data_IF_343686186906
#
_entry.id   IF_343686186906
#
_cell.length_a   1.000
_cell.length_b   1.000
_cell.length_c   1.000
_cell.angle_alpha   90.00
_cell.angle_beta   90.00
_cell.angle_gamma   90.00
#
_symmetry.space_group_name_H-M   'P 1'
#
loop_
_entity.id
_entity.type
_entity.pdbx_description
1 polymer ?
#
# COMPACT_ATOMS: atom_id res chain seq x y z
N UNK A 1 9.58 41.09 -2.12
CA UNK A 1 10.29 41.96 -1.67
C UNK A 1 10.33 42.48 0.05
N UNK A 2 11.30 43.20 0.65
CA UNK A 2 11.00 43.48 1.81
C UNK A 2 9.83 43.41 2.56
N UNK A 3 9.17 44.75 1.95
CA UNK A 3 7.49 44.95 1.85
C UNK A 3 6.35 43.73 1.66
N UNK A 4 6.76 43.10 1.00
CA UNK A 4 6.05 41.91 0.60
C UNK A 4 5.70 40.94 1.71
N UNK A 5 6.86 40.63 2.30
CA UNK A 5 7.51 39.90 3.52
C UNK A 5 7.01 40.20 4.59
N UNK A 6 6.88 41.84 5.00
CA UNK A 6 6.47 42.23 6.15
C UNK A 6 4.65 42.37 5.94
N UNK A 7 4.30 42.58 5.10
CA UNK A 7 2.63 43.00 4.99
C UNK A 7 1.86 41.53 5.20
N UNK A 8 2.70 40.35 4.34
CA UNK A 8 2.03 38.93 4.84
C UNK A 8 2.42 38.69 6.41
N UNK A 9 2.92 38.76 7.13
CA UNK A 9 3.51 38.66 8.50
C UNK A 9 2.67 39.87 9.47
N UNK A 10 1.30 40.32 8.68
CA UNK A 10 0.73 41.33 10.08
C UNK A 10 1.29 42.57 10.48
N UNK A 11 1.83 43.38 9.28
CA UNK A 11 2.18 44.39 10.07
C UNK A 11 0.87 45.64 10.33
N UNK A 12 1.24 45.93 11.83
CA UNK A 12 0.48 46.26 12.29
C UNK A 12 -0.07 47.91 11.69
N UNK A 13 -1.51 48.57 11.54
CA UNK A 13 -1.21 49.77 10.58
C UNK A 13 -1.17 50.53 11.53
N UNK A 14 -1.60 50.63 13.29
CA UNK A 14 -1.65 51.60 14.40
C UNK A 14 -0.12 52.22 14.22
N UNK A 15 0.99 51.85 13.98
CA UNK A 15 2.28 52.65 13.44
C UNK A 15 2.88 53.51 12.36
N UNK A 16 1.69 53.66 11.05
CA UNK A 16 1.66 53.98 10.15
C UNK A 16 1.90 55.36 10.41
N UNK A 17 0.97 56.21 11.18
CA UNK A 17 1.28 57.67 11.42
C UNK A 17 2.55 57.91 12.21
N UNK A 18 2.77 57.52 12.93
CA UNK A 18 4.08 57.22 13.84
C UNK A 18 5.64 57.24 12.91
N UNK A 19 5.10 56.26 12.01
CA UNK A 19 6.38 56.28 11.05
C UNK A 19 6.34 56.77 9.77
N UNK A 20 5.25 57.38 9.56
CA UNK A 20 5.19 58.53 8.18
C UNK A 20 5.66 59.75 9.26
N UNK A 21 5.24 60.06 10.30
CA UNK A 21 5.82 61.53 10.79
C UNK A 21 7.51 61.03 10.85
N UNK A 22 7.85 60.05 11.52
CA UNK A 22 9.57 59.96 11.54
C UNK A 22 10.16 60.03 9.95
N UNK A 23 9.87 59.55 9.29
CA UNK A 23 10.18 59.82 7.61
C UNK A 23 10.24 61.14 7.26
N UNK A 24 9.27 61.90 7.65
CA UNK A 24 8.95 63.06 7.08
C UNK A 24 10.03 64.11 7.84
N UNK A 25 9.99 63.79 8.85
CA UNK A 25 11.22 64.36 10.04
C UNK A 25 12.71 63.87 9.43
N UNK A 26 13.24 63.00 8.96
CA UNK A 26 14.27 62.32 8.30
C UNK A 26 14.89 63.44 7.01
N UNK A 27 13.66 63.73 6.26
CA UNK A 27 14.02 64.32 5.16
C UNK A 27 13.90 65.65 5.44
N UNK A 28 13.96 66.25 6.51
CA UNK A 28 13.72 68.03 6.53
C UNK A 28 12.51 68.33 6.11
N UNK A 29 11.19 67.35 6.36
CA UNK A 29 9.94 68.18 6.10
C UNK A 29 9.46 67.99 7.43
N UNK A 30 8.46 69.40 7.35
CA UNK A 30 7.39 69.85 8.38
C UNK A 30 6.07 68.99 8.36
N UNK A 31 5.03 68.30 9.29
CA UNK A 31 4.06 68.08 9.16
C UNK A 31 3.29 69.52 9.04
N UNK A 32 2.37 69.52 7.75
CA UNK A 32 1.74 70.32 7.28
C UNK A 32 0.19 70.24 7.91
N UNK A 33 -0.13 68.87 8.03
CA UNK A 33 -1.81 68.84 8.47
C UNK A 33 -1.84 67.26 9.71
N UNK A 34 -2.64 66.90 10.17
CA UNK A 34 -2.84 65.65 11.14
C UNK A 34 -2.73 64.74 9.56
N UNK A 35 -2.07 63.48 10.16
CA UNK A 35 -1.88 62.32 9.32
C UNK A 35 -3.38 61.53 9.29
N UNK A 36 -4.47 61.40 8.83
CA UNK A 36 -5.42 60.78 8.74
C UNK A 36 -5.51 59.43 7.97
N UNK A 37 -5.37 58.18 8.61
CA UNK A 37 -5.86 57.68 7.64
C UNK A 37 -7.17 57.10 7.45
N UNK A 38 -7.87 57.22 5.94
CA UNK A 38 -9.37 56.99 6.00
C UNK A 38 -9.56 55.89 5.33
N UNK A 39 -9.33 55.10 6.33
CA UNK A 39 -10.33 53.61 6.16
C UNK A 39 -11.53 53.75 5.75
N UNK A 40 -11.67 53.94 4.16
CA UNK A 40 -13.15 53.55 3.97
C UNK A 40 -13.63 52.26 3.68
N UNK A 41 -14.05 51.83 5.17
CA UNK A 41 -14.68 50.52 4.94
C UNK A 41 -16.17 49.90 4.64
N UNK A 42 -16.00 49.10 3.77
CA UNK A 42 -17.57 48.07 3.53
C UNK A 42 -17.89 47.56 4.27
N UNK A 43 -18.70 47.06 5.01
CA UNK A 43 -19.23 46.53 6.01
C UNK A 43 -18.53 45.06 5.81
N UNK A 44 -18.67 44.08 4.60
CA UNK A 44 -18.11 42.60 4.17
C UNK A 44 -16.15 42.34 4.35
N UNK A 45 -15.60 43.82 5.01
CA UNK A 45 -14.26 43.13 5.08
C UNK A 45 -13.95 43.69 7.01
N UNK A 46 -14.75 44.12 7.48
CA UNK A 46 -14.30 44.69 8.45
C UNK A 46 -14.85 43.51 9.74
N UNK A 47 -15.33 42.78 9.82
CA UNK A 47 -15.57 41.30 10.54
C UNK A 47 -14.08 40.67 11.26
N UNK A 48 -13.07 41.14 10.62
CA UNK A 48 -11.61 41.01 10.92
C UNK A 48 -11.40 41.69 11.98
N UNK A 49 -11.60 43.53 12.08
CA UNK A 49 -11.06 43.82 13.20
C UNK A 49 -11.97 44.67 13.69
N UNK A 50 -13.78 44.83 13.31
CA UNK A 50 -14.98 45.25 14.57
C UNK A 50 -14.75 46.54 14.51
N UNK A 51 -14.01 47.23 13.03
CA UNK A 51 -13.81 48.31 13.03
C UNK A 51 -13.09 48.98 13.99
N UNK A 52 -12.19 48.32 14.85
CA UNK A 52 -11.21 48.83 15.85
C UNK A 52 -9.89 47.91 15.68
N UNK A 53 -8.97 48.84 15.46
CA UNK A 53 -7.33 47.92 15.69
C UNK A 53 -7.27 48.20 17.02
N UNK A 54 -7.96 47.34 18.21
CA UNK A 54 -7.92 47.27 19.33
C UNK A 54 -6.84 46.54 19.82
N UNK A 55 -5.70 46.09 20.37
CA UNK A 55 -5.05 45.19 21.01
C UNK A 55 -5.89 44.34 21.93
N UNK A 56 -5.37 42.93 21.39
CA UNK A 56 -6.60 41.58 22.25
C UNK A 56 -6.31 41.54 23.48
N UNK A 57 -7.49 42.04 24.41
CA UNK A 57 -7.59 41.55 25.67
C UNK A 57 -8.18 40.25 25.79
N UNK A 58 -7.66 39.46 26.64
CA UNK A 58 -7.31 38.24 27.05
C UNK A 58 -7.09 37.96 27.98
N UNK A 59 -8.34 37.53 29.11
CA UNK A 59 -8.81 36.88 29.90
C UNK A 59 -8.20 35.46 30.24
N UNK A 60 -6.74 34.89 31.41
CA UNK A 60 -6.92 33.27 31.52
C UNK A 60 -6.23 33.49 32.72
N UNK A 61 -7.18 32.14 32.54
CA UNK A 61 -6.66 30.94 34.48
C UNK A 61 -4.56 30.95 34.31
N UNK A 62 -4.06 31.38 35.32
CA UNK A 62 -3.00 30.68 35.24
C UNK A 62 -3.08 29.05 35.43
N UNK A 63 -3.58 28.56 35.90
CA UNK A 63 -3.82 26.88 36.10
C UNK A 63 -3.29 26.70 34.62
N UNK A 64 -4.51 27.05 33.76
CA UNK A 64 -4.67 26.98 32.00
C UNK A 64 -3.71 26.66 31.57
N UNK A 65 -2.45 27.80 31.83
CA UNK A 65 -0.75 28.00 31.31
C UNK A 65 -0.01 27.24 31.87
N UNK A 66 -0.30 26.61 33.59
CA UNK A 66 0.74 25.22 34.19
C UNK A 66 0.05 24.28 33.70
N UNK A 67 -0.92 24.16 33.59
CA UNK A 67 -1.50 22.29 33.24
C UNK A 67 -0.83 22.36 31.72
N UNK A 68 -0.94 23.39 30.68
CA UNK A 68 -0.70 23.09 29.16
C UNK A 68 1.13 23.29 29.73
N UNK A 69 2.10 23.80 30.22
CA UNK A 69 3.76 23.76 30.33
C UNK A 69 3.82 22.84 31.27
N UNK A 70 3.71 22.21 32.11
CA UNK A 70 3.88 21.37 33.31
C UNK A 70 4.52 21.82 34.30
N UNK A 71 4.41 23.25 34.27
CA UNK A 71 4.82 24.17 35.25
C UNK A 71 3.77 24.56 36.74
N UNK A 72 4.38 24.87 37.76
CA UNK A 72 3.63 25.42 39.09
C UNK A 72 4.23 27.46 38.54
N UNK A 73 4.12 27.85 37.88
CA UNK A 73 4.37 29.23 38.20
C UNK A 73 2.97 30.17 39.04
N UNK A 74 3.60 30.92 39.66
CA UNK A 74 2.68 31.87 40.37
C UNK A 74 1.94 32.79 39.12
N UNK A 75 0.72 33.00 39.53
CA UNK A 75 0.16 34.66 38.50
C UNK A 75 1.21 35.62 38.61
N UNK A 76 1.57 35.94 39.87
CA UNK A 76 2.76 37.55 39.13
C UNK A 76 4.29 36.81 38.27
N UNK A 77 4.48 35.60 38.72
CA UNK A 77 5.85 35.08 37.77
C UNK A 77 5.79 35.24 36.05
N UNK A 78 3.78 35.01 35.98
CA UNK A 78 3.40 34.57 35.29
C UNK A 78 3.32 36.22 34.13
N UNK A 79 2.82 37.05 34.97
CA UNK A 79 2.38 38.64 34.97
C UNK A 79 3.77 39.09 34.25
N UNK A 80 5.21 38.89 35.51
CA UNK A 80 6.51 39.50 35.26
C UNK A 80 7.44 38.75 33.79
N UNK A 81 6.89 38.02 33.72
CA UNK A 81 7.49 37.26 32.08
C UNK A 81 6.62 37.78 31.10
N UNK A 82 5.63 38.36 30.92
CA UNK A 82 4.66 38.97 30.20
C UNK A 82 5.38 40.19 29.73
N UNK A 83 4.95 41.31 31.09
CA UNK A 83 5.74 42.54 31.03
C UNK A 83 7.18 42.77 31.03
N UNK A 84 7.84 41.94 31.13
CA UNK A 84 9.45 42.26 30.91
C UNK A 84 9.28 42.21 29.04
N UNK A 85 8.64 41.70 27.97
CA UNK A 85 8.36 41.76 26.53
C UNK A 85 6.99 42.74 26.20
N UNK A 86 6.34 43.71 27.12
CA UNK A 86 5.86 44.80 26.71
C UNK A 86 4.42 44.02 26.37
N UNK A 87 4.12 42.84 26.81
CA UNK A 87 2.46 42.68 27.17
C UNK A 87 2.16 42.70 28.42
N UNK A 88 1.23 43.38 28.23
CA UNK A 88 0.44 44.46 29.74
C UNK A 88 -0.10 43.03 30.30
N UNK A 89 0.07 42.37 31.30
CA UNK A 89 -0.55 41.15 32.48
C UNK A 89 -1.07 42.09 33.88
N UNK A 90 -1.86 42.06 34.41
CA UNK A 90 -2.22 42.45 35.89
C UNK A 90 -2.68 40.76 36.13
N UNK A 91 -2.33 40.78 37.33
CA UNK A 91 -2.48 40.04 38.22
C UNK A 91 -4.40 39.53 38.29
N UNK A 92 -5.60 38.97 39.13
CA UNK A 92 -6.43 38.82 38.93
C UNK A 92 -6.62 40.07 40.48
N UNK A 93 -7.64 40.90 39.79
CA UNK A 93 -7.90 42.05 40.91
C UNK A 93 -9.13 41.40 42.22
N UNK A 94 -8.75 42.11 43.24
CA UNK A 94 -9.82 41.10 44.37
C UNK A 94 -11.43 40.94 44.13
N UNK A 95 -11.44 39.48 43.40
CA UNK A 95 -12.75 39.22 43.01
C UNK A 95 -12.78 38.36 41.65
N UNK A 96 -11.27 38.80 40.80
CA UNK A 96 -11.57 37.85 39.18
C UNK A 96 -10.56 36.28 40.04
N UNK A 97 -10.95 35.54 39.38
CA UNK A 97 -9.68 34.35 39.32
C UNK A 97 -9.07 34.59 37.87
N UNK A 98 -8.61 35.08 37.53
CA UNK A 98 -8.02 35.42 36.16
C UNK A 98 -7.16 35.84 35.98
N UNK A 99 -5.83 36.43 35.13
CA UNK A 99 -5.13 37.12 34.81
C UNK A 99 -5.79 37.97 33.33
N UNK A 100 -5.49 39.49 33.45
CA UNK A 100 -6.06 40.15 32.28
C UNK A 100 -4.70 40.76 31.77
N UNK A 101 -4.80 40.44 30.32
CA UNK A 101 -3.53 40.11 29.28
C UNK A 101 -3.85 41.23 28.00
N UNK A 102 -3.34 42.54 27.98
CA UNK A 102 -3.76 43.43 27.28
C UNK A 102 -2.45 43.43 25.88
N UNK A 103 -2.42 42.18 25.07
CA UNK A 103 -1.62 42.76 23.58
C UNK A 103 -1.32 43.78 23.50
N UNK A 104 0.09 43.97 22.89
CA UNK A 104 0.51 45.24 22.40
C UNK A 104 0.24 45.57 20.70
N UNK A 105 0.36 46.71 20.46
CA UNK A 105 -0.45 46.65 18.89
C UNK A 105 0.82 46.18 17.86
N UNK A 106 1.35 45.65 18.49
CA UNK A 106 2.45 45.25 17.07
C UNK A 106 2.56 43.42 16.92
N UNK A 107 2.06 43.02 18.18
CA UNK A 107 1.96 41.59 18.51
C UNK A 107 0.35 41.26 17.83
N UNK A 108 0.44 40.77 16.42
CA UNK A 108 -0.81 40.80 15.91
C UNK A 108 -0.84 38.99 15.51
N UNK A 109 -0.42 38.53 16.00
CA UNK A 109 -0.29 37.33 16.22
C UNK A 109 -0.68 36.21 18.09
N UNK A 110 -0.96 37.24 19.04
CA UNK A 110 -1.56 36.98 20.39
C UNK A 110 -3.30 37.69 20.30
N UNK A 111 -4.11 35.99 20.18
CA UNK A 111 -5.63 36.63 19.96
C UNK A 111 -6.16 35.48 20.54
N UNK A 112 -5.85 34.14 20.77
CA UNK A 112 -6.07 32.91 21.69
C UNK A 112 -5.30 33.12 22.83
N UNK A 113 -6.14 32.29 24.25
CA UNK A 113 -5.26 31.78 25.22
C UNK A 113 -4.19 30.96 25.26
N UNK A 114 -3.47 30.31 24.36
CA UNK A 114 -2.83 29.11 23.42
C UNK A 114 -1.46 30.13 22.70
N UNK A 115 -1.53 31.35 22.87
CA UNK A 115 -1.00 32.58 22.13
C UNK A 115 0.10 32.75 23.44
N UNK A 116 -0.93 33.15 24.58
CA UNK A 116 -0.09 32.96 25.79
C UNK A 116 0.89 32.06 26.76
N UNK A 117 0.05 31.48 26.66
CA UNK A 117 1.23 29.91 27.07
C UNK A 117 1.97 29.70 25.98
N UNK A 118 2.12 29.93 25.01
CA UNK A 118 3.54 29.80 24.01
C UNK A 118 4.72 31.27 24.88
N UNK A 119 4.12 32.47 24.80
CA UNK A 119 4.83 33.39 25.25
C UNK A 119 5.33 33.10 26.80
N UNK A 120 4.69 32.46 27.91
CA UNK A 120 5.39 32.39 29.15
C UNK A 120 6.00 31.06 28.70
N UNK A 121 5.77 30.01 28.13
CA UNK A 121 6.73 28.74 28.06
C UNK A 121 8.06 29.68 27.39
N UNK A 122 8.22 30.28 26.00
CA UNK A 122 9.35 30.84 25.23
C UNK A 122 10.14 31.64 26.42
N UNK A 123 9.49 32.55 27.45
CA UNK A 123 10.37 33.32 28.10
C UNK A 123 10.74 32.75 29.48
N UNK A 124 9.51 31.84 30.08
CA UNK A 124 10.56 30.84 31.11
C UNK A 124 11.64 30.02 30.42
N UNK A 125 11.51 29.69 29.13
CA UNK A 125 12.72 28.56 29.03
C UNK A 125 12.17 27.31 28.31
N UNK A 126 12.19 26.93 27.19
CA UNK A 126 11.37 24.84 26.99
C UNK A 126 12.57 24.59 27.58
N UNK A 127 13.97 24.40 27.38
CA UNK A 127 14.81 24.03 27.89
C UNK A 127 15.16 23.65 29.62
N UNK A 128 14.16 24.74 29.90
CA UNK A 128 13.64 24.43 31.55
C UNK A 128 12.57 23.26 32.11
N UNK A 129 11.95 23.03 30.95
CA UNK A 129 10.47 22.31 31.19
C UNK A 129 10.97 20.67 31.48
N UNK A 130 10.35 20.36 32.82
CA UNK A 130 10.56 18.99 32.92
C UNK A 130 9.87 17.98 31.99
N UNK A 131 11.02 17.14 31.85
CA UNK A 131 11.11 16.07 30.71
C UNK A 131 10.32 14.60 31.55
N UNK A 132 9.08 14.44 30.79
CA UNK A 132 8.03 13.53 31.54
C UNK A 132 7.52 12.68 30.29
N UNK A 133 7.67 11.70 30.62
CA UNK A 133 6.63 10.62 29.95
C UNK A 133 5.26 11.08 29.86
N UNK A 134 4.22 10.92 28.79
CA UNK A 134 2.98 10.58 28.73
C UNK A 134 2.17 9.54 29.14
N UNK A 135 1.62 10.01 30.52
CA UNK A 135 0.89 8.58 30.77
C UNK A 135 -0.04 8.45 29.86
N UNK A 136 0.30 6.63 29.35
CA UNK A 136 -0.89 6.16 28.66
C UNK A 136 -1.46 4.50 29.42
N UNK A 137 -2.31 4.60 28.65
CA UNK A 137 -3.05 2.57 29.07
C UNK A 137 -2.36 1.39 28.41
N UNK A 138 -2.02 0.50 29.57
CA UNK A 138 -1.75 -0.52 29.32
C UNK A 138 -2.03 -1.44 28.59
N UNK A 139 -3.16 -1.41 28.35
CA UNK A 139 -4.30 -1.85 27.19
C UNK A 139 -3.81 -2.13 26.31
N UNK A 140 -4.01 -3.60 25.56
CA UNK A 140 -3.36 -3.99 24.29
C UNK A 140 -4.00 -3.31 23.40
N UNK A 141 -3.65 -2.75 22.41
CA UNK A 141 -4.04 -2.26 20.97
C UNK A 141 -4.70 -3.53 20.31
N UNK A 142 -5.69 -3.27 19.10
CA UNK A 142 -6.13 -4.10 18.49
C UNK A 142 -5.24 -4.18 17.29
N UNK A 143 -5.30 -5.08 16.53
CA UNK A 143 -3.96 -5.31 15.62
C UNK A 143 -4.70 -4.96 14.83
N UNK A 144 -4.15 -4.51 13.35
CA UNK A 144 -4.52 -3.87 12.49
C UNK A 144 -3.94 -4.94 11.11
N UNK A 145 -5.43 -6.07 10.58
CA UNK A 145 -5.33 -7.60 10.25
C UNK A 145 -4.33 -6.71 8.98
N UNK A 146 -4.47 -5.57 8.17
CA UNK A 146 -4.53 -5.05 7.00
C UNK A 146 -2.40 -4.89 7.04
N UNK A 147 -1.82 -4.58 8.08
CA UNK A 147 -0.91 -4.51 8.66
C UNK A 147 0.24 -5.43 9.18
N UNK A 148 -0.77 -6.90 9.60
CA UNK A 148 0.04 -7.90 9.85
C UNK A 148 -0.04 -8.77 8.36
N UNK A 149 -1.08 -8.87 7.14
CA UNK A 149 -0.91 -9.17 6.06
C UNK A 149 0.41 -9.02 5.40
N UNK A 150 0.26 -7.19 5.06
CA UNK A 150 1.30 -7.19 4.73
C UNK A 150 2.83 -7.26 5.44
N UNK A 151 3.04 -7.91 6.96
CA UNK A 151 4.03 -8.33 7.06
C UNK A 151 4.26 -10.05 7.05
N UNK A 152 3.43 -10.44 6.92
CA UNK A 152 3.58 -12.12 6.42
C UNK A 152 3.55 -12.38 4.73
N UNK A 153 3.03 -11.23 4.03
CA UNK A 153 3.49 -11.33 2.78
C UNK A 153 4.76 -10.84 2.36
N UNK A 154 5.80 -9.97 3.04
CA UNK A 154 7.26 -9.61 3.42
C UNK A 154 7.98 -10.89 3.80
N UNK A 155 7.46 -11.24 4.89
CA UNK A 155 8.36 -12.26 5.67
C UNK A 155 8.16 -14.11 4.30
N UNK A 156 6.67 -13.77 3.65
CA UNK A 156 6.59 -15.36 2.57
C UNK A 156 7.63 -14.70 1.38
N UNK A 157 7.50 -14.12 0.71
CA UNK A 157 8.09 -13.62 -0.85
C UNK A 157 9.97 -13.32 -0.30
N UNK A 158 10.12 -12.45 0.82
CA UNK A 158 11.67 -12.21 1.10
C UNK A 158 12.50 -13.99 1.35
N UNK A 159 11.44 -14.76 2.07
CA UNK A 159 12.00 -16.17 2.59
C UNK A 159 12.17 -16.75 1.06
N UNK A 160 11.43 -16.70 0.27
CA UNK A 160 11.27 -17.20 -1.18
C UNK A 160 12.35 -16.65 -1.56
N UNK A 161 13.36 -15.56 -1.49
CA UNK A 161 13.60 -14.93 -2.20
C UNK A 161 13.82 -14.06 -3.30
N UNK A 162 12.44 -13.86 -2.94
CA UNK A 162 12.33 -12.48 -3.67
C UNK A 162 12.53 -10.98 -2.90
N UNK A 163 12.64 -9.79 -3.54
CA UNK A 163 13.29 -8.44 -2.77
C UNK A 163 12.22 -7.54 -3.10
N UNK A 164 11.83 -7.17 -1.86
CA UNK A 164 10.51 -6.04 -1.59
C UNK A 164 11.98 -4.91 -2.20
N UNK A 165 11.02 -3.48 -3.44
CA UNK A 165 11.27 -2.39 -3.54
C UNK A 165 10.26 -1.55 -3.52
N UNK A 166 10.38 -0.06 -3.38
CA UNK A 166 9.74 0.95 -3.25
C UNK A 166 9.83 1.95 -4.43
N UNK A 167 9.18 2.00 -5.55
CA UNK A 167 9.61 2.71 -6.49
C UNK A 167 8.31 4.22 -6.65
N UNK A 168 8.28 4.90 -7.01
CA UNK A 168 7.93 6.13 -7.23
C UNK A 168 6.24 5.68 -7.38
N UNK A 169 5.20 6.08 -7.03
CA UNK A 169 3.93 5.90 -7.24
C UNK A 169 3.79 7.00 -9.07
N UNK A 170 4.57 8.19 -9.11
CA UNK A 170 4.04 9.14 -10.02
C UNK A 170 5.49 8.32 -11.11
N UNK A 171 5.48 8.87 -12.67
CA UNK A 171 5.56 7.97 -13.56
C UNK A 171 5.96 8.64 -14.75
N UNK A 172 7.23 8.64 -15.86
CA UNK A 172 6.97 8.98 -16.57
C UNK A 172 6.13 8.49 -17.76
N UNK A 173 5.38 9.03 -18.80
CA UNK A 173 4.32 8.06 -19.38
C UNK A 173 4.60 6.88 -20.50
N UNK A 174 6.51 7.16 -20.78
CA UNK A 174 6.50 6.17 -21.28
C UNK A 174 6.69 4.75 -20.62
N UNK A 175 6.34 5.01 -19.22
CA UNK A 175 6.52 3.45 -18.33
C UNK A 175 4.52 3.06 -18.65
N UNK A 176 3.99 4.15 -18.56
CA UNK A 176 2.19 3.01 -19.07
C UNK A 176 2.53 2.99 -20.41
N UNK A 177 2.89 3.77 -21.51
CA UNK A 177 2.76 3.28 -22.67
C UNK A 177 3.84 1.89 -23.21
N UNK A 178 4.99 1.56 -22.64
CA UNK A 178 5.45 0.32 -22.60
C UNK A 178 4.81 -0.67 -21.99
N UNK A 179 4.25 -0.20 -21.11
CA UNK A 179 3.20 -1.47 -20.30
C UNK A 179 1.67 -2.15 -20.98
N UNK A 180 1.72 -1.22 -22.35
CA UNK A 180 0.48 -1.06 -22.78
C UNK A 180 -0.75 -0.75 -22.28
N UNK A 181 -0.53 0.18 -21.07
CA UNK A 181 -1.37 0.68 -20.48
C UNK A 181 -2.11 2.35 -20.99
N UNK A 182 -3.32 2.20 -21.02
CA UNK A 182 -4.22 3.05 -21.50
C UNK A 182 -3.44 4.89 -20.94
N UNK A 183 -3.20 5.52 -20.83
CA UNK A 183 -2.20 6.91 -20.72
C UNK A 183 -3.80 7.71 -20.30
N UNK A 184 -4.97 7.56 -20.89
CA UNK A 184 -5.69 8.24 -21.17
C UNK A 184 -6.67 7.67 -19.35
N UNK A 185 -6.64 6.79 -19.14
CA UNK A 185 -6.86 6.71 -17.10
C UNK A 185 -5.70 7.10 -16.30
N UNK A 186 -4.96 7.54 -16.85
CA UNK A 186 -4.01 8.22 -15.47
C UNK A 186 -4.92 9.86 -15.00
N UNK A 187 -4.25 9.75 -13.70
CA UNK A 187 -4.21 10.90 -13.22
C UNK A 187 -3.12 11.86 -13.17
N UNK A 188 -3.15 13.02 -14.24
CA UNK A 188 -1.83 13.67 -14.43
C UNK A 188 -1.51 15.03 -13.38
N UNK A 189 -0.25 15.06 -13.11
CA UNK A 189 -0.13 16.13 -12.02
C UNK A 189 -0.03 17.50 -13.04
N UNK A 190 -0.84 18.70 -12.91
CA UNK A 190 -1.23 19.74 -13.24
C UNK A 190 0.70 20.69 -12.81
N UNK A 191 1.22 20.22 -12.00
CA UNK A 191 2.63 21.07 -11.47
C UNK A 191 3.22 20.17 -11.12
N UNK A 192 4.03 19.25 -12.12
CA UNK A 192 4.79 18.49 -12.15
C UNK A 192 6.21 18.82 -11.68
N UNK A 193 7.08 17.94 -10.74
CA UNK A 193 8.36 18.51 -10.67
C UNK A 193 9.44 18.39 -11.89
N UNK A 194 9.18 17.58 -12.64
CA UNK A 194 9.88 16.78 -13.27
C UNK A 194 8.76 16.17 -14.69
N UNK A 195 9.45 15.99 -16.16
CA UNK A 195 8.96 14.88 -16.78
C UNK A 195 8.76 13.67 -16.27
N UNK A 196 9.57 13.28 -15.57
CA UNK A 196 9.57 11.98 -15.68
C UNK A 196 8.25 11.44 -14.04
N UNK A 197 8.06 12.06 -13.54
CA UNK A 197 6.83 12.43 -12.50
C UNK A 197 5.55 12.87 -12.41
N UNK A 198 5.31 12.82 -13.89
CA UNK A 198 4.10 13.43 -14.58
C UNK A 198 2.56 12.88 -14.46
N UNK A 199 2.60 11.75 -14.30
CA UNK A 199 1.35 10.87 -14.01
C UNK A 199 1.03 10.08 -13.10
N UNK A 200 0.20 9.45 -12.10
CA UNK A 200 0.13 9.08 -11.18
C UNK A 200 0.05 7.29 -11.70
N UNK A 201 0.75 6.67 -11.48
CA UNK A 201 0.84 5.20 -12.00
C UNK A 201 -0.73 4.52 -11.88
N UNK A 202 -0.84 3.90 -12.95
CA UNK A 202 -2.43 2.70 -13.02
C UNK A 202 -2.44 1.65 -12.36
N UNK A 203 -0.73 0.92 -12.46
CA UNK A 203 -0.75 -0.13 -11.36
C UNK A 203 0.79 -0.19 -11.15
N UNK A 204 1.41 -0.80 -9.94
CA UNK A 204 2.58 -1.22 -9.44
C UNK A 204 3.52 -1.19 -10.65
N UNK A 205 3.24 -2.92 -11.31
CA UNK A 205 3.81 -3.77 -12.22
C UNK A 205 4.39 -3.08 -13.26
N UNK A 206 4.02 -2.06 -13.99
CA UNK A 206 5.00 -1.31 -14.93
C UNK A 206 6.16 -0.51 -14.24
N UNK A 207 6.16 -0.42 -12.92
CA UNK A 207 7.01 0.47 -12.67
C UNK A 207 8.29 -1.06 -11.81
N UNK A 208 8.07 -1.74 -11.58
CA UNK A 208 8.93 -3.04 -11.63
C UNK A 208 9.66 -3.48 -12.77
N UNK A 209 8.49 -3.59 -13.55
CA UNK A 209 9.56 -3.67 -15.11
C UNK A 209 10.64 -2.82 -15.54
N UNK A 210 9.74 -1.38 -15.33
CA UNK A 210 11.23 -0.46 -15.34
C UNK A 210 12.43 -0.61 -14.67
N UNK A 211 12.71 -1.54 -13.77
CA UNK A 211 13.90 -1.99 -12.97
C UNK A 211 14.58 -3.11 -12.76
N UNK A 212 13.95 -3.72 -14.28
CA UNK A 212 14.32 -5.48 -14.59
C UNK A 212 15.48 -4.88 -15.22
N UNK A 213 15.50 -4.22 -16.55
CA UNK A 213 16.99 -4.07 -17.15
C UNK A 213 17.68 -3.25 -17.05
N UNK A 214 17.89 -2.12 -15.94
CA UNK A 214 18.86 -1.90 -15.49
C UNK A 214 19.53 -3.15 -14.08
N UNK A 215 18.77 -3.72 -13.33
CA UNK A 215 19.45 -5.04 -12.70
C UNK A 215 20.18 -6.07 -13.28
N UNK A 216 19.50 -6.43 -14.43
CA UNK A 216 20.27 -7.64 -15.61
C UNK A 216 21.78 -6.82 -16.16
N UNK A 217 21.55 -5.47 -16.85
CA UNK A 217 22.93 -5.12 -16.95
C UNK A 217 24.02 -4.62 -15.52
N UNK A 218 23.30 -4.60 -14.82
CA UNK A 218 24.20 -4.33 -13.69
C UNK A 218 25.06 -5.75 -13.44
N UNK A 219 24.19 -7.09 -13.61
CA UNK A 219 25.36 -8.42 -13.98
C UNK A 219 23.90 -9.02 -12.97
N UNK A 220 22.84 -9.04 -12.05
CA UNK A 220 22.18 -9.79 -11.58
C UNK A 220 21.47 -10.79 -12.40
N UNK A 221 21.83 -11.57 -13.00
CA UNK A 221 21.74 -12.87 -13.75
C UNK A 221 20.33 -13.57 -13.83
N UNK A 222 19.65 -13.76 -12.44
CA UNK A 222 18.45 -14.27 -11.73
C UNK A 222 17.83 -13.37 -10.63
N UNK A 223 16.80 -13.50 -10.59
CA UNK A 223 16.44 -12.54 -9.08
C UNK A 223 14.46 -12.50 -9.49
N UNK A 224 14.31 -11.99 -7.95
CA UNK A 224 12.08 -11.67 -8.13
C UNK A 224 12.51 -10.37 -7.51
N UNK A 225 11.57 -9.18 -7.87
CA UNK A 225 11.10 -7.91 -6.98
C UNK A 225 9.91 -8.23 -6.69
N UNK A 226 9.31 -7.69 -5.76
CA UNK A 226 8.13 -7.52 -5.33
C UNK A 226 7.74 -5.86 -4.97
N UNK A 227 6.67 -5.66 -5.02
CA UNK A 227 6.19 -4.33 -4.26
C UNK A 227 5.03 -4.03 -3.70
N UNK A 228 4.38 -3.94 -2.57
CA UNK A 228 3.13 -3.66 -2.45
C UNK A 228 2.83 -2.13 -2.24
N UNK A 229 1.91 -1.95 -3.66
CA UNK A 229 1.43 -0.28 -3.73
C UNK A 229 0.15 -0.08 -4.12
N UNK A 230 0.18 0.98 -4.44
CA UNK A 230 -1.39 1.82 -5.01
C UNK A 230 -1.14 2.14 -6.43
N UNK A 231 -2.43 1.92 -7.23
CA UNK A 231 -2.26 2.70 -8.28
C UNK A 231 -3.90 3.01 -8.08
N UNK A 232 -4.03 4.69 -9.44
CA UNK A 232 -5.01 4.97 -9.22
C UNK A 232 -5.55 4.97 -10.70
N UNK A 233 -6.78 5.01 -11.51
CA UNK A 233 -7.25 4.21 -12.82
C UNK A 233 -8.99 5.09 -12.86
N UNK A 234 -8.65 6.10 -13.33
CA UNK A 234 -10.26 6.69 -13.59
C UNK A 234 -11.24 6.06 -13.89
N UNK A 235 -11.14 5.13 -14.14
CA UNK A 235 -12.90 4.12 -14.80
C UNK A 235 -13.43 4.03 -13.35
N UNK A 236 -12.32 3.54 -12.34
CA UNK A 236 -12.98 3.27 -10.93
C UNK A 236 -14.18 4.78 -10.17
N UNK A 237 -13.53 5.53 -10.48
CA UNK A 237 -13.96 6.74 -10.60
C UNK A 237 -13.14 7.31 -9.15
N UNK A 238 -14.76 8.33 -8.44
CA UNK A 238 -14.24 8.56 -7.10
C UNK A 238 -14.54 7.92 -5.79
N UNK A 239 -13.90 8.16 -4.53
CA UNK A 239 -14.64 7.36 -3.65
C UNK A 239 -15.39 8.30 -3.05
N UNK A 240 -15.77 8.49 -1.81
CA UNK A 240 -17.20 8.94 -0.99
C UNK A 240 -16.47 10.07 -0.19
N UNK A 241 -15.10 10.66 -0.15
CA UNK A 241 -14.12 11.67 -0.08
C UNK A 241 -14.50 12.75 -1.05
N UNK A 242 -14.65 12.28 -2.57
CA UNK A 242 -14.26 12.49 -3.93
C UNK A 242 -12.81 12.38 -4.07
N UNK A 243 -11.89 11.97 -3.80
CA UNK A 243 -10.67 11.22 -3.98
C UNK A 243 -10.58 10.38 -4.69
N UNK A 244 -9.49 9.82 -5.64
CA UNK A 244 -9.60 8.84 -6.69
C UNK A 244 -9.45 7.68 -6.07
N UNK A 245 -10.18 6.84 -6.32
CA UNK A 245 -10.29 5.10 -5.78
C UNK A 245 -9.45 4.67 -6.04
N UNK A 246 -8.45 4.36 -4.65
CA UNK A 246 -6.86 3.47 -5.22
C UNK A 246 -7.28 2.18 -4.71
N UNK A 247 -6.60 1.06 -6.27
CA UNK A 247 -6.30 -0.08 -6.32
C UNK A 247 -5.13 -0.42 -5.27
N UNK A 248 -4.55 -1.57 -4.68
CA UNK A 248 -4.07 -1.92 -4.04
C UNK A 248 -3.09 -3.42 -4.42
N UNK A 249 -2.28 -3.72 -5.23
CA UNK A 249 -1.68 -4.85 -5.19
C UNK A 249 -0.28 -5.34 -4.63
N UNK A 250 0.23 -6.49 -4.49
CA UNK A 250 1.12 -7.31 -4.56
C UNK A 250 1.67 -7.76 -6.08
N UNK A 251 2.04 -6.88 -6.58
CA UNK A 251 3.18 -6.78 -8.13
C UNK A 251 4.58 -7.47 -7.40
N UNK A 252 4.56 -8.59 -8.28
CA UNK A 252 6.10 -9.49 -8.09
C UNK A 252 6.39 -9.75 -9.85
N UNK A 253 7.46 -9.31 -10.17
CA UNK A 253 8.15 -9.90 -11.48
C UNK A 253 9.43 -10.78 -11.19
N UNK A 254 9.44 -11.77 -11.49
CA UNK A 254 10.90 -12.52 -11.70
C UNK A 254 11.22 -12.41 -13.42
N UNK A 255 12.86 -12.55 -13.36
CA UNK A 255 13.26 -12.42 -14.48
C UNK A 255 14.57 -12.99 -13.99
N UNK A 256 14.89 -13.75 -15.52
CA UNK A 256 16.60 -14.45 -15.42
C UNK A 256 17.13 -13.97 -17.13
N UNK A 257 18.09 -13.52 -17.03
CA UNK A 257 19.04 -13.46 -18.64
C UNK A 257 18.77 -14.69 -19.31
N UNK A 258 19.22 -16.02 -18.55
CA UNK A 258 19.35 -17.00 -19.45
C UNK A 258 17.91 -17.98 -19.13
N UNK A 259 17.55 -18.42 -20.19
CA UNK A 259 16.23 -19.56 -20.34
C UNK A 259 16.62 -20.43 -18.42
N UNK A 260 15.53 -20.66 -18.18
CA UNK A 260 15.30 -21.90 -17.22
C UNK A 260 14.62 -23.13 -17.72
N UNK A 261 14.92 -24.31 -17.10
CA UNK A 261 14.13 -25.11 -17.48
C UNK A 261 12.47 -25.40 -17.32
N UNK A 262 11.82 -25.21 -18.38
CA UNK A 262 10.35 -24.86 -18.57
C UNK A 262 10.06 -23.12 -18.86
N UNK A 263 8.91 -23.07 -18.63
CA UNK A 263 8.42 -21.83 -18.96
C UNK A 263 8.18 -20.55 -17.58
N UNK A 264 8.75 -19.62 -17.77
CA UNK A 264 8.68 -18.90 -16.55
C UNK A 264 7.59 -18.76 -15.92
N UNK A 265 6.59 -19.11 -16.50
CA UNK A 265 5.27 -19.13 -15.64
C UNK A 265 5.58 -19.87 -14.34
N UNK A 266 6.10 -21.14 -14.68
CA UNK A 266 6.27 -21.89 -13.61
C UNK A 266 6.99 -21.35 -12.26
N UNK A 267 8.04 -20.44 -12.80
CA UNK A 267 8.67 -19.98 -11.74
C UNK A 267 7.69 -18.80 -10.82
N UNK A 268 7.23 -18.11 -11.11
CA UNK A 268 6.42 -17.19 -10.27
C UNK A 268 5.42 -17.53 -9.96
N UNK A 269 4.57 -18.86 -10.77
CA UNK A 269 3.72 -19.32 -10.18
C UNK A 269 3.97 -20.24 -8.70
N UNK A 270 5.03 -20.45 -8.72
CA UNK A 270 5.79 -21.17 -7.21
C UNK A 270 5.88 -20.30 -6.37
N UNK A 271 6.07 -19.11 -6.33
CA UNK A 271 6.24 -18.16 -5.77
C UNK A 271 4.89 -17.41 -5.29
N UNK A 272 3.91 -17.81 -6.07
CA UNK A 272 2.39 -17.14 -5.56
C UNK A 272 2.11 -18.40 -4.82
N UNK A 273 1.70 -19.58 -5.19
CA UNK A 273 1.62 -20.80 -4.10
C UNK A 273 2.46 -20.95 -3.35
N UNK A 274 3.54 -20.83 -2.94
CA UNK A 274 4.24 -20.49 -1.51
C UNK A 274 3.79 -19.45 -0.64
N UNK A 275 3.35 -18.11 -1.55
CA UNK A 275 2.53 -17.11 -0.68
C UNK A 275 1.58 -17.67 0.20
N UNK A 276 0.98 -18.06 -0.72
CA UNK A 276 -0.95 -18.61 -0.27
C UNK A 276 -0.95 -19.84 0.68
N UNK A 277 0.32 -20.50 0.31
CA UNK A 277 0.52 -21.84 1.31
C UNK A 277 0.93 -20.92 3.03
N UNK A 278 1.85 -20.06 3.15
CA UNK A 278 1.85 -19.44 4.03
C UNK A 278 0.72 -18.70 4.70
N UNK A 279 0.24 -17.71 3.78
CA UNK A 279 -1.23 -17.00 4.10
C UNK A 279 -2.26 -18.16 4.90
N UNK A 280 -2.45 -19.52 4.45
CA UNK A 280 -2.82 -20.63 4.48
C UNK A 280 -4.50 -21.08 3.72
N UNK A 281 -3.84 -20.18 2.53
CA UNK A 281 -4.91 -20.67 1.34
C UNK A 281 -4.26 -21.71 0.18
N UNK A 282 -5.41 -22.69 -0.64
CA UNK A 282 -5.30 -23.07 -1.64
C UNK A 282 -5.26 -22.27 -2.92
N UNK A 283 -4.32 -22.25 -3.66
CA UNK A 283 -4.63 -21.48 -5.18
C UNK A 283 -5.59 -22.45 -6.64
N UNK A 284 -6.55 -22.02 -7.42
CA UNK A 284 -6.74 -22.44 -8.67
C UNK A 284 -5.96 -21.37 -9.30
N UNK A 285 -5.69 -21.61 -10.63
CA UNK A 285 -4.95 -21.48 -11.70
C UNK A 285 -5.79 -21.25 -12.84
N UNK A 286 -6.96 -20.55 -13.00
CA UNK A 286 -8.26 -20.50 -14.26
C UNK A 286 -7.81 -20.04 -15.58
N UNK A 287 -7.56 -20.54 -16.58
CA UNK A 287 -7.48 -20.36 -18.06
C UNK A 287 -8.28 -18.64 -18.44
N UNK A 288 -7.61 -17.81 -19.24
CA UNK A 288 -8.10 -17.04 -19.56
C UNK A 288 -8.47 -16.64 -20.82
N UNK A 289 -10.29 -16.99 -21.19
CA UNK A 289 -11.04 -17.77 -22.00
C UNK A 289 -11.78 -16.74 -22.41
N UNK A 290 -11.53 -15.66 -22.24
CA UNK A 290 -12.22 -14.14 -22.93
C UNK A 290 -11.19 -12.57 -22.66
N UNK A 291 -11.37 -11.98 -23.66
CA UNK A 291 -9.77 -11.25 -23.76
C UNK A 291 -10.49 -9.78 -22.88
N UNK A 292 -9.74 -10.33 -21.53
CA UNK A 292 -9.77 -8.98 -20.47
C UNK A 292 -8.90 -7.78 -20.83
N UNK A 293 -9.93 -6.34 -20.64
CA UNK A 293 -9.32 -4.91 -20.83
C UNK A 293 -9.43 -4.17 -19.88
N UNK A 294 -8.74 -5.20 -19.06
CA UNK A 294 -8.20 -3.72 -17.66
C UNK A 294 -6.93 -3.14 -17.49
N UNK A 295 -6.36 -2.13 -17.29
CA UNK A 295 -4.83 -1.75 -16.91
C UNK A 295 -4.56 -2.70 -16.11
N UNK A 296 -4.68 -3.66 -15.45
CA UNK A 296 -4.15 -4.34 -14.49
C UNK A 296 -3.42 -5.61 -15.88
N UNK A 297 -4.11 -6.19 -16.61
CA UNK A 297 -4.10 -7.40 -17.51
C UNK A 297 -3.04 -6.76 -18.70
N UNK A 298 -3.12 -5.41 -19.08
CA UNK A 298 -2.58 -4.65 -20.25
C UNK A 298 -1.17 -5.20 -20.46
N UNK A 299 -0.29 -5.74 -19.20
CA UNK A 299 0.99 -6.07 -19.68
C UNK A 299 1.14 -7.33 -19.86
N UNK A 300 0.28 -8.15 -19.78
CA UNK A 300 0.09 -9.91 -20.09
C UNK A 300 0.04 -10.06 -20.71
N UNK A 301 0.44 -11.33 -21.16
CA UNK A 301 -0.13 -12.11 -22.75
C UNK A 301 -0.60 -12.76 -21.84
N UNK A 302 -2.31 -12.85 -22.11
CA UNK A 302 -3.59 -13.68 -21.92
C UNK A 302 -3.42 -15.33 -22.03
N UNK A 303 -2.86 -15.84 -22.92
CA UNK A 303 -3.07 -16.87 -23.46
C UNK A 303 -2.18 -17.98 -22.88
N UNK A 304 -0.79 -17.20 -22.05
CA UNK A 304 0.01 -17.95 -21.20
C UNK A 304 0.18 -17.30 -20.16
N UNK A 305 -1.06 -16.76 -19.44
CA UNK A 305 -1.30 -16.54 -18.24
C UNK A 305 -2.58 -17.11 -17.45
N UNK A 306 -2.53 -16.84 -16.25
CA UNK A 306 -4.00 -17.40 -15.36
C UNK A 306 -4.48 -16.10 -14.56
N UNK A 307 -6.11 -16.37 -13.76
CA UNK A 307 -6.94 -15.42 -13.28
C UNK A 307 -6.13 -16.90 -11.85
N UNK A 308 -6.07 -16.02 -10.78
CA UNK A 308 -5.57 -16.87 -9.49
C UNK A 308 -6.98 -16.58 -8.66
N UNK A 309 -7.77 -17.73 -8.03
CA UNK A 309 -8.75 -17.71 -6.96
C UNK A 309 -8.04 -18.92 -6.13
N UNK A 310 -8.86 -18.81 -4.73
CA UNK A 310 -9.06 -19.56 -4.07
C UNK A 310 -9.62 -20.60 -4.39
N UNK A 311 -9.97 -21.43 -3.52
CA UNK A 311 -10.90 -23.18 -3.83
C UNK A 311 -12.33 -22.69 -3.31
N UNK A 312 -12.13 -21.74 -2.35
CA UNK A 312 -13.87 -20.86 -2.22
C UNK A 312 -14.07 -19.80 -3.26
N UNK A 313 -13.48 -19.70 -4.27
CA UNK A 313 -13.48 -19.35 -5.25
C UNK A 313 -13.79 -17.32 -5.13
N UNK A 314 -12.59 -17.19 -3.98
CA UNK A 314 -12.04 -15.79 -3.59
C UNK A 314 -11.09 -15.41 -4.83
N UNK A 315 -11.21 -14.91 -5.74
CA UNK A 315 -9.99 -13.72 -6.71
C UNK A 315 -9.11 -13.46 -5.80
N UNK A 316 -7.69 -13.31 -6.05
CA UNK A 316 -6.73 -12.94 -5.86
C UNK A 316 -5.87 -12.50 -6.70
N UNK A 317 -6.03 -12.53 -8.25
CA UNK A 317 -5.67 -11.69 -9.06
C UNK A 317 -4.95 -12.36 -10.33
N UNK A 318 -4.03 -12.26 -11.36
CA UNK A 318 -3.00 -12.82 -12.26
C UNK A 318 -1.81 -13.01 -11.97
N UNK A 319 -1.27 -14.18 -12.98
CA UNK A 319 -0.06 -14.66 -12.81
C UNK A 319 0.42 -14.97 -13.90
N UNK A 320 1.14 -14.68 -14.88
CA UNK A 320 1.71 -14.89 -16.26
C UNK A 320 2.55 -14.60 -17.23
N UNK A 321 2.73 -14.86 -18.40
CA UNK A 321 3.77 -14.38 -19.21
C UNK A 321 3.70 -12.86 -19.42
N UNK A 322 4.23 -11.99 -20.05
CA UNK A 322 3.90 -10.57 -20.25
C UNK A 322 4.10 -10.79 -22.11
N UNK A 323 3.94 -10.17 -22.73
CA UNK A 323 3.29 -9.69 -24.23
C UNK A 323 4.53 -9.65 -24.55
N UNK A 324 5.20 -10.29 -25.84
CA UNK A 324 6.53 -9.85 -26.32
C UNK A 324 6.58 -8.14 -26.73
N UNK A 325 5.87 -7.35 -27.13
CA UNK A 325 5.55 -5.98 -26.88
C UNK A 325 6.53 -5.26 -25.90
N UNK A 326 6.29 -5.48 -24.73
CA UNK A 326 5.94 -5.41 -23.40
C UNK A 326 7.76 -5.76 -23.05
N UNK A 327 8.32 -7.00 -23.31
CA UNK A 327 9.35 -7.30 -23.37
C UNK A 327 10.71 -6.85 -23.74
N UNK A 328 9.93 -6.30 -25.05
CA UNK A 328 10.82 -5.73 -26.06
C UNK A 328 10.88 -3.82 -25.22
N UNK A 329 9.90 -3.21 -25.59
CA UNK A 329 9.48 -1.84 -24.84
C UNK A 329 10.21 -1.72 -23.40
N UNK A 330 10.24 -2.30 -22.48
CA UNK A 330 11.15 -2.57 -21.50
C UNK A 330 12.77 -2.88 -21.71
N UNK A 331 12.65 -3.79 -22.50
CA UNK A 331 14.19 -4.24 -23.00
C UNK A 331 14.48 -5.48 -21.77
N UNK A 332 13.43 -6.07 -21.25
CA UNK A 332 13.41 -7.49 -20.59
C UNK A 332 14.01 -8.43 -21.05
N UNK A 333 14.63 -9.43 -20.69
CA UNK A 333 14.88 -10.72 -20.70
C UNK A 333 13.89 -12.12 -21.24
N UNK A 334 13.88 -12.56 -22.34
CA UNK A 334 13.25 -13.21 -22.71
C UNK A 334 12.38 -14.22 -22.16
N UNK A 335 12.94 -14.38 -20.89
CA UNK A 335 12.62 -15.61 -19.71
C UNK A 335 12.23 -14.70 -18.15
N UNK A 336 11.06 -14.06 -18.66
CA UNK A 336 10.72 -13.43 -17.77
C UNK A 336 8.69 -13.71 -17.53
N UNK A 337 8.34 -13.46 -16.20
CA UNK A 337 6.87 -13.79 -15.62
C UNK A 337 6.70 -12.40 -14.68
N UNK A 338 5.45 -12.36 -14.43
CA UNK A 338 5.28 -11.50 -13.13
C UNK A 338 3.69 -11.95 -12.99
N UNK A 339 3.26 -11.72 -11.67
CA UNK A 339 1.95 -11.40 -11.18
C UNK A 339 1.58 -10.30 -10.43
N UNK A 340 -0.34 -10.04 -10.27
CA UNK A 340 -0.66 -9.19 -10.07
C UNK A 340 -1.37 -9.40 -9.08
N UNK A 341 -1.63 -9.66 -7.84
CA UNK A 341 -2.39 -10.01 -6.43
C UNK A 341 -3.08 -8.86 -5.89
N UNK A 342 -4.09 -8.84 -6.17
CA UNK A 342 -5.18 -7.91 -5.76
C UNK A 342 -5.20 -7.91 -3.66
N UNK A 343 -4.68 -6.30 -3.00
CA UNK A 343 -4.69 -7.01 -1.95
C UNK A 343 -5.97 -6.76 -0.98
N UNK A 344 -7.16 -6.88 -1.63
CA UNK A 344 -8.58 -6.84 -0.91
C UNK A 344 -8.81 -8.49 -0.96
N UNK A 345 -8.11 -9.03 -2.27
CA UNK A 345 -8.35 -10.91 -2.20
C UNK A 345 -7.29 -12.06 -1.27
N UNK A 346 -6.48 -11.26 -1.23
CA UNK A 346 -5.36 -11.69 0.25
C UNK A 346 -5.83 -11.27 1.64
N UNK A 347 -6.70 -10.04 1.89
CA UNK A 347 -6.71 -9.82 3.00
C UNK A 347 -8.11 -10.79 3.42
N UNK A 348 -9.08 -11.04 2.61
CA UNK A 348 -10.11 -11.96 2.48
C UNK A 348 -9.51 -13.30 3.08
N UNK A 349 -8.09 -13.51 2.08
CA UNK A 349 -7.73 -15.11 2.74
C UNK A 349 -7.28 -14.83 4.24
N UNK A 350 -6.34 -14.19 4.45
CA UNK A 350 -5.76 -13.74 5.47
C UNK A 350 -6.57 -13.70 6.89
N UNK A 351 -7.82 -12.87 6.64
CA UNK A 351 -8.75 -12.54 7.66
C UNK A 351 -9.05 -14.43 8.61
N UNK A 352 -9.44 -15.10 7.13
CA UNK A 352 -10.36 -16.66 7.34
C UNK A 352 -9.48 -17.65 7.80
N UNK A 353 -8.22 -17.22 8.06
CA UNK A 353 -6.88 -18.07 8.25
C UNK A 353 -7.08 -18.27 9.68
N UNK A 354 -7.43 -19.97 9.91
CA UNK A 354 -7.92 -20.64 11.20
C UNK A 354 -6.78 -21.87 11.07
N UNK A 355 -6.12 -22.07 12.30
CA UNK A 355 -4.77 -22.75 12.20
C UNK A 355 -5.53 -24.13 13.14
N UNK A 356 -5.93 -25.04 11.79
CA UNK A 356 -6.27 -26.45 12.29
C UNK A 356 -5.23 -27.17 12.75
N UNK A 357 -5.33 -28.22 13.77
CA UNK A 357 -4.30 -29.19 13.88
C UNK A 357 -4.63 -30.38 13.55
N UNK A 358 -4.10 -31.13 12.36
CA UNK A 358 -4.35 -32.33 12.33
C UNK A 358 -3.23 -33.28 12.39
N UNK A 359 -3.69 -34.15 13.39
CA UNK A 359 -2.58 -35.48 13.93
C UNK A 359 -1.37 -36.03 12.48
N UNK A 360 -0.33 -36.09 12.53
CA UNK A 360 0.33 -36.78 11.82
C UNK A 360 -0.24 -38.11 11.97
N UNK A 361 -0.57 -39.15 10.91
CA UNK A 361 -0.50 -40.63 10.58
C UNK A 361 0.31 -41.54 11.65
N UNK A 362 0.14 -41.97 12.39
CA UNK A 362 1.35 -43.11 13.14
C UNK A 362 1.55 -44.06 12.25
N UNK A 363 1.00 -44.37 10.93
CA UNK A 363 0.69 -45.51 10.11
C UNK A 363 1.26 -45.22 8.89
N UNK A 364 2.30 -46.02 8.22
CA UNK A 364 3.10 -45.74 6.95
C UNK A 364 1.78 -45.14 5.98
N UNK A 365 2.51 -44.51 4.72
CA UNK A 365 2.21 -43.99 3.60
C UNK A 365 2.74 -45.00 2.73
N UNK A 366 1.87 -45.35 1.47
CA UNK A 366 2.23 -45.93 0.48
C UNK A 366 1.88 -45.61 -0.82
N UNK A 367 2.74 -45.58 -1.61
CA UNK A 367 2.90 -44.54 -2.80
C UNK A 367 2.65 -45.54 -4.22
N UNK A 368 2.00 -45.08 -5.19
CA UNK A 368 1.67 -45.76 -6.58
C UNK A 368 1.72 -44.62 -7.90
N UNK A 369 2.54 -45.12 -8.67
CA UNK A 369 2.54 -44.17 -9.99
C UNK A 369 1.60 -45.08 -10.52
N UNK A 370 0.98 -43.74 -11.42
CA UNK A 370 0.01 -44.89 -12.63
C UNK A 370 0.54 -43.30 -13.64
N UNK A 371 0.24 -43.95 -14.50
CA UNK A 371 0.20 -43.20 -16.19
C UNK A 371 -0.83 -43.73 -17.16
N UNK A 372 -1.25 -42.61 -17.81
CA UNK A 372 -2.77 -42.43 -18.05
C UNK A 372 -2.54 -41.77 -19.58
N UNK A 373 -2.43 -43.02 -20.55
CA UNK A 373 -2.30 -42.44 -21.89
C UNK A 373 -3.45 -42.05 -22.81
N UNK A 374 -3.65 -40.99 -23.35
CA UNK A 374 -4.67 -40.32 -23.79
C UNK A 374 -4.34 -39.45 -24.63
N UNK A 375 -5.52 -38.98 -25.52
CA UNK A 375 -5.53 -38.29 -26.24
C UNK A 375 -5.26 -36.44 -25.90
N UNK A 376 -3.99 -35.78 -26.80
CA UNK A 376 -3.19 -35.08 -27.01
C UNK A 376 -4.27 -33.56 -26.67
N UNK A 377 -5.46 -33.43 -27.25
CA UNK A 377 -6.33 -32.72 -26.84
C UNK A 377 -7.30 -32.48 -25.78
N UNK A 378 -7.23 -33.58 -24.61
CA UNK A 378 -7.99 -33.69 -23.76
C UNK A 378 -7.05 -32.65 -22.65
N UNK A 379 -7.33 -31.66 -21.64
CA UNK A 379 -6.97 -30.73 -20.85
C UNK A 379 -6.19 -31.65 -19.64
N UNK A 380 -5.09 -31.42 -19.20
CA UNK A 380 -4.41 -31.67 -17.63
C UNK A 380 -5.48 -31.06 -16.65
N UNK A 381 -6.04 -30.08 -16.59
CA UNK A 381 -6.91 -29.87 -15.43
C UNK A 381 -8.15 -30.54 -15.33
N UNK A 382 -8.71 -31.25 -16.88
CA UNK A 382 -10.22 -31.92 -16.59
C UNK A 382 -9.41 -33.62 -16.14
N UNK A 383 -8.37 -33.77 -16.44
CA UNK A 383 -7.99 -35.16 -15.49
C UNK A 383 -7.24 -34.80 -14.50
N UNK A 384 -6.67 -33.87 -14.18
CA UNK A 384 -6.41 -33.69 -12.59
C UNK A 384 -8.11 -33.33 -11.58
N UNK A 385 -8.84 -32.74 -12.14
CA UNK A 385 -10.09 -32.62 -11.59
C UNK A 385 -10.72 -33.97 -11.81
N UNK A 386 -10.68 -34.67 -12.64
CA UNK A 386 -11.49 -35.80 -12.55
C UNK A 386 -10.77 -36.79 -11.11
N UNK A 387 -9.90 -36.85 -11.09
CA UNK A 387 -9.06 -37.62 -10.42
C UNK A 387 -9.05 -37.06 -9.01
N UNK A 388 -8.68 -35.86 -8.48
CA UNK A 388 -9.52 -34.75 -7.20
C UNK A 388 -10.94 -35.29 -6.76
N UNK A 389 -11.52 -35.61 -7.60
CA UNK A 389 -13.12 -35.53 -7.25
C UNK A 389 -13.38 -37.15 -6.72
N UNK A 390 -12.50 -37.77 -7.52
CA UNK A 390 -12.39 -39.57 -6.98
C UNK A 390 -11.45 -39.60 -5.69
N UNK A 391 -10.66 -38.60 -5.45
CA UNK A 391 -9.75 -39.33 -4.03
C UNK A 391 -10.30 -38.57 -3.48
N UNK A 392 -11.65 -37.27 -3.18
CA UNK A 392 -12.64 -36.80 -2.49
C UNK A 392 -13.34 -37.80 -1.97
N UNK A 393 -13.76 -38.91 -2.18
CA UNK A 393 -14.75 -40.02 -2.21
C UNK A 393 -14.45 -40.94 -1.45
N UNK A 394 -13.29 -41.40 -0.98
CA UNK A 394 -12.59 -41.74 0.10
C UNK A 394 -12.06 -41.72 1.19
N UNK A 395 -12.28 -42.60 2.08
CA UNK A 395 -12.08 -42.17 3.69
C UNK A 395 -10.80 -42.35 4.01
N UNK A 396 -9.35 -42.60 2.90
CA UNK A 396 -8.33 -42.61 2.80
C UNK A 396 -7.57 -41.20 2.61
N UNK A 397 -6.73 -40.74 3.27
CA UNK A 397 -6.35 -39.38 3.11
C UNK A 397 -5.28 -40.02 1.34
N UNK A 398 -5.37 -39.64 0.60
CA UNK A 398 -4.63 -39.50 -0.89
C UNK A 398 -4.17 -38.32 -1.54
N UNK A 399 -3.06 -37.86 -1.38
CA UNK A 399 -2.70 -36.97 -2.07
C UNK A 399 -1.75 -36.95 -3.50
N UNK A 400 -1.88 -36.24 -4.26
CA UNK A 400 -1.24 -36.57 -5.96
C UNK A 400 -0.90 -35.56 -6.23
N UNK A 401 0.12 -35.86 -7.17
CA UNK A 401 1.12 -35.14 -7.50
C UNK A 401 1.04 -35.09 -8.96
N UNK A 402 1.64 -34.61 -9.95
CA UNK A 402 2.41 -34.60 -11.50
C UNK A 402 3.58 -35.11 -11.31
N UNK A 403 3.99 -36.31 -11.96
CA UNK A 403 5.34 -36.09 -12.57
C UNK A 403 6.31 -36.24 -13.66
N UNK A 404 5.18 -36.21 -14.88
CA UNK A 404 5.66 -35.94 -16.34
C UNK A 404 4.66 -35.82 -17.03
N UNK A 405 4.28 -35.19 -17.78
CA UNK A 405 3.64 -34.83 -19.08
C UNK A 405 4.47 -35.48 -20.45
N UNK A 406 4.27 -36.17 -21.24
CA UNK A 406 5.11 -37.36 -22.28
C UNK A 406 4.34 -37.03 -23.05
N UNK A 407 5.03 -36.40 -24.42
CA UNK A 407 4.70 -36.41 -25.20
C UNK A 407 5.62 -37.16 -26.60
N UNK A 408 5.33 -38.37 -27.09
CA UNK A 408 6.17 -38.96 -28.21
C UNK A 408 6.38 -38.34 -29.41
N UNK A 409 7.80 -38.03 -30.19
CA UNK A 409 7.98 -37.83 -31.35
C UNK A 409 7.57 -38.33 -32.09
N UNK A 410 6.97 -39.59 -31.72
CA UNK A 410 6.46 -40.66 -33.22
C UNK A 410 4.91 -40.53 -33.09
N UNK A 411 4.33 -40.36 -32.34
CA UNK A 411 2.57 -39.96 -31.76
C UNK A 411 2.31 -38.52 -31.46
N UNK A 412 2.27 -37.49 -32.05
CA UNK A 412 1.80 -36.22 -31.63
C UNK A 412 0.25 -36.70 -31.44
N UNK A 413 -0.71 -37.63 -31.31
CA UNK A 413 -1.91 -37.24 -31.18
C UNK A 413 -1.92 -37.95 -29.55
N UNK A 414 -1.29 -39.09 -29.25
CA UNK A 414 -1.65 -39.28 -28.26
C UNK A 414 -0.51 -37.94 -27.05
N UNK A 415 -1.00 -38.11 -25.72
CA UNK A 415 0.12 -37.63 -24.72
C UNK A 415 -0.08 -38.93 -23.22
N UNK A 416 0.78 -39.22 -22.29
CA UNK A 416 0.88 -39.78 -21.14
C UNK A 416 1.20 -38.82 -20.03
N UNK A 417 0.34 -38.71 -19.41
CA UNK A 417 -0.15 -38.15 -18.58
C UNK A 417 0.76 -38.84 -16.93
N UNK A 418 1.37 -39.09 -16.08
CA UNK A 418 2.33 -39.90 -14.92
C UNK A 418 1.90 -38.70 -13.72
N UNK A 419 1.00 -39.70 -12.81
CA UNK A 419 0.63 -39.06 -11.48
C UNK A 419 1.52 -40.20 -10.55
N UNK A 420 2.33 -39.70 -8.86
CA UNK A 420 2.16 -40.13 -7.75
C UNK A 420 0.76 -40.23 -7.09
N UNK A 421 0.26 -40.95 -6.55
CA UNK A 421 -0.34 -40.91 -5.84
C UNK A 421 0.28 -41.54 -4.43
N UNK A 422 0.16 -41.07 -3.22
CA UNK A 422 0.09 -41.31 -1.70
C UNK A 422 -0.68 -41.04 -1.18
N UNK A 423 -1.19 -42.73 -0.32
CA UNK A 423 -1.93 -42.97 0.41
C UNK A 423 -1.92 -42.86 1.53
N UNK A 424 -2.11 -42.74 2.47
CA UNK A 424 -2.10 -42.24 4.00
C UNK A 424 -3.27 -42.64 4.68
N UNK A 425 -3.53 -43.88 5.65
CA UNK A 425 -4.92 -44.07 6.73
C UNK A 425 -4.24 -43.47 8.22
N UNK A 426 -5.31 -42.51 8.44
CA UNK A 426 -4.93 -42.62 9.78
C UNK A 426 -5.23 -43.82 10.93
N UNK A 427 -5.96 -44.59 10.33
CA UNK A 427 -6.68 -45.78 11.43
C UNK A 427 -5.80 -46.94 11.37
N UNK A 428 -5.10 -47.82 10.28
CA UNK A 428 -4.62 -49.03 9.86
C UNK A 428 -3.00 -48.96 8.89
N UNK A 429 -2.43 -49.57 9.03
CA UNK A 429 -1.49 -49.90 7.76
C UNK A 429 -2.36 -50.27 6.58
N UNK A 430 -2.30 -49.55 5.41
CA UNK A 430 -3.24 -50.12 4.05
C UNK A 430 -2.15 -51.36 3.23
N UNK A 431 -3.14 -52.20 2.98
CA UNK A 431 -2.58 -53.34 2.50
C UNK A 431 -3.05 -53.16 0.74
N UNK A 432 -2.40 -54.03 -0.21
CA UNK A 432 -2.65 -53.67 -1.25
C UNK A 432 -4.16 -53.60 -1.75
N UNK A 433 -5.05 -54.87 -1.37
CA UNK A 433 -5.97 -54.53 -1.63
C UNK A 433 -7.33 -53.36 -1.45
N UNK A 434 -6.49 -52.12 -0.32
CA UNK A 434 -7.35 -51.05 0.08
C UNK A 434 -7.04 -50.15 -1.02
N UNK A 435 -5.88 -50.07 -2.19
CA UNK A 435 -5.86 -49.49 -2.73
C UNK A 435 -6.38 -49.69 -4.45
N UNK A 436 -5.81 -51.22 -4.85
CA UNK A 436 -6.37 -51.29 -5.90
C UNK A 436 -7.71 -50.91 -6.39
N UNK A 437 -8.99 -50.61 -5.47
CA UNK A 437 -9.91 -50.56 -5.71
C UNK A 437 -10.08 -48.97 -6.46
N UNK A 438 -8.94 -47.96 -5.70
CA UNK A 438 -9.38 -46.58 -6.11
C UNK A 438 -8.65 -46.15 -7.19
N UNK A 439 -7.56 -47.14 -7.88
CA UNK A 439 -6.95 -46.99 -9.04
C UNK A 439 -8.02 -47.41 -10.17
N UNK A 440 -8.36 -48.81 -9.61
CA UNK A 440 -9.35 -49.31 -10.61
C UNK A 440 -10.25 -47.81 -10.91
N UNK A 441 -11.34 -47.21 -10.26
CA UNK A 441 -12.13 -46.56 -10.00
C UNK A 441 -11.52 -45.33 -10.82
N UNK A 442 -10.56 -44.69 -10.93
CA UNK A 442 -9.46 -43.70 -11.35
C UNK A 442 -9.65 -44.21 -13.18
N UNK A 443 -8.97 -45.52 -13.05
CA UNK A 443 -8.70 -45.95 -14.63
C UNK A 443 -10.29 -46.08 -15.18
N UNK A 444 -11.29 -46.44 -14.57
CA UNK A 444 -12.69 -47.00 -15.37
C UNK A 444 -13.20 -45.42 -15.48
N UNK A 445 -12.84 -43.98 -14.81
CA UNK A 445 -13.55 -42.98 -15.03
C UNK A 445 -12.82 -42.30 -16.11
N UNK A 446 -11.15 -42.44 -16.19
CA UNK A 446 -10.75 -41.54 -17.29
C UNK A 446 -10.94 -42.48 -18.15
N UNK A 447 -11.36 -43.73 -18.34
CA UNK A 447 -11.12 -44.22 -19.60
C UNK A 447 -13.05 -43.83 -20.28
N UNK A 448 -14.09 -43.86 -19.53
CA UNK A 448 -15.31 -43.41 -19.82
C UNK A 448 -15.05 -41.89 -20.30
N UNK A 449 -14.65 -41.08 -19.40
CA UNK A 449 -14.93 -39.87 -19.76
C UNK A 449 -13.63 -39.02 -21.43
N UNK A 450 -12.24 -39.70 -20.75
CA UNK A 450 -11.63 -39.56 -21.63
C UNK A 450 -10.77 -40.47 -23.03
N UNK A 451 -11.44 -41.46 -23.01
CA UNK A 451 -10.54 -42.46 -23.62
C UNK A 451 -9.04 -42.82 -22.70
N UNK A 452 -8.84 -42.32 -21.97
CA UNK A 452 -7.58 -42.79 -21.50
C UNK A 452 -7.19 -43.89 -21.46
N UNK A 453 -6.06 -44.60 -21.47
CA UNK A 453 -5.66 -46.26 -21.25
C UNK A 453 -4.60 -46.25 -19.77
N UNK A 454 -4.52 -46.76 -18.97
CA UNK A 454 -3.28 -47.17 -18.20
C UNK A 454 -2.36 -47.88 -18.39
N UNK A 455 -0.90 -47.49 -18.76
CA UNK A 455 -0.04 -48.13 -19.20
C UNK A 455 1.55 -48.17 -18.40
#
# INVERSE_FOLDING_TARGET
TDALTRFNKGQSPLQNAAVLKQLMSMVGGVQASEVFDLKQFSDELDDYFDGKYTPANIDIDGKFINERLGLDLSDDDICDLLNNVEIKSHGPEEELNYICIQSPFWRTDLELPEDIVEEVGRLYGFDKLSRQLPMRSIKSAPKNLRRELKNAVRQSLSRAGANEVLTYSFVHERILKNAEQDVAQAYKLSNALSPDLQYYRLTVLPSLLDKVHANIKAGYDEFALFEMGKGHIKMHGLGEDGLPEASQFTDIVYAAKKPGAGAPFYKIRRLVEQLAHDLGAELVFKPIEQDLNFPVVAPFDQSRSALVETTDEQFIGIVGELKQSVIKNFKLPAYVAAASLDTAGLEAVYAKRASHYQPLSRYPSTSRDISLKLPTNVNYASVAQGIDRILKGVEIDVAFRAISIYQSSDDATMKTLTFRLVFTSHQRTLVDSDITPIIESIQQTMQQAYGAELV
#
